data_IF_130845068824
#
_entry.id   IF_130845068824
#
_cell.length_a   1.000
_cell.length_b   1.000
_cell.length_c   1.000
_cell.angle_alpha   90.00
_cell.angle_beta   90.00
_cell.angle_gamma   90.00
#
_symmetry.space_group_name_H-M   'P 1'
#
loop_
_entity.id
_entity.type
_entity.pdbx_description
1 polymer ?
#
# COMPACT_ATOMS: atom_id res chain seq x y z
N UNK A 1 23.75 22.64 -6.58
CA UNK A 1 22.44 23.29 -6.16
C UNK A 1 22.00 23.29 -4.70
N UNK A 2 21.93 24.09 -4.16
CA UNK A 2 21.81 23.64 -2.28
C UNK A 2 20.28 23.58 -2.63
N UNK A 3 19.50 23.14 -1.33
CA UNK A 3 18.77 22.54 -1.28
C UNK A 3 17.93 23.99 -0.78
N UNK A 4 18.12 24.48 0.18
CA UNK A 4 17.64 26.19 0.24
C UNK A 4 17.51 26.66 -0.78
N UNK A 5 17.84 26.97 -1.68
CA UNK A 5 17.52 27.28 -3.32
C UNK A 5 16.30 26.83 -3.37
N UNK A 6 16.27 25.42 -3.70
CA UNK A 6 15.20 25.09 -4.26
C UNK A 6 13.96 25.12 -3.17
N UNK A 7 14.05 25.11 -2.26
CA UNK A 7 12.77 25.38 -1.17
C UNK A 7 11.98 26.83 -1.09
N UNK A 8 13.46 28.01 -1.40
CA UNK A 8 12.53 29.15 -1.34
C UNK A 8 12.37 29.35 -2.31
N UNK A 9 12.52 28.59 -3.16
CA UNK A 9 11.13 29.30 -5.31
C UNK A 9 10.42 28.51 -4.61
N UNK A 10 10.18 27.49 -4.37
CA UNK A 10 9.07 26.08 -4.35
C UNK A 10 7.47 26.88 -3.46
N UNK A 11 8.53 28.33 -2.48
CA UNK A 11 7.38 28.86 -1.12
C UNK A 11 7.06 29.89 -1.61
N UNK A 12 7.73 30.64 -2.81
CA UNK A 12 7.60 31.99 -3.73
C UNK A 12 6.32 31.59 -4.36
N UNK A 13 5.92 30.98 -4.81
CA UNK A 13 5.33 30.11 -5.73
C UNK A 13 3.45 29.22 -4.97
N UNK A 14 3.07 30.24 -4.09
CA UNK A 14 1.98 29.27 -3.36
C UNK A 14 0.77 28.96 -3.75
N UNK A 15 0.63 29.67 -4.81
CA UNK A 15 -0.53 29.12 -5.99
C UNK A 15 -0.47 28.11 -6.43
N UNK A 16 0.70 27.85 -7.20
CA UNK A 16 0.87 26.51 -7.53
C UNK A 16 0.90 25.28 -6.80
N UNK A 17 1.66 25.44 -5.44
CA UNK A 17 1.72 24.30 -5.29
C UNK A 17 0.06 24.36 -4.26
N UNK A 18 -0.72 25.32 -3.72
CA UNK A 18 -2.26 24.74 -3.72
C UNK A 18 -2.69 24.52 -4.27
N UNK A 19 -2.84 24.64 -5.97
CA UNK A 19 -3.13 23.70 -7.13
C UNK A 19 -2.67 22.27 -6.60
N UNK A 20 -1.52 22.22 -6.70
CA UNK A 20 -0.93 20.70 -6.94
C UNK A 20 -1.62 19.70 -5.57
N UNK A 21 -2.05 20.45 -4.12
CA UNK A 21 -2.59 20.00 -2.98
C UNK A 21 -4.25 19.80 -3.50
N UNK A 22 -4.47 20.61 -4.01
CA UNK A 22 -5.92 20.19 -4.56
C UNK A 22 -6.31 19.30 -5.38
N UNK A 23 -5.41 19.06 -6.41
CA UNK A 23 -5.37 17.86 -7.36
C UNK A 23 -5.07 16.93 -6.80
N UNK A 24 -4.37 16.59 -5.78
CA UNK A 24 -4.36 15.04 -4.75
C UNK A 24 -4.85 14.99 -3.76
N UNK A 25 -5.90 16.03 -3.55
CA UNK A 25 -6.62 15.69 -2.82
C UNK A 25 -7.77 15.13 -3.55
N UNK A 26 -8.48 15.94 -5.25
CA UNK A 26 -9.12 15.10 -5.71
C UNK A 26 -9.00 14.18 -6.15
N UNK A 27 -7.46 13.70 -6.23
CA UNK A 27 -7.10 12.30 -6.63
C UNK A 27 -7.52 11.27 -5.57
N UNK A 28 -7.00 11.79 -4.69
CA UNK A 28 -6.97 11.08 -3.32
C UNK A 28 -8.84 10.70 -3.27
N UNK A 29 -9.28 11.33 -3.37
CA UNK A 29 -10.94 10.97 -3.40
C UNK A 29 -11.83 10.89 -4.46
N UNK A 30 -10.95 10.22 -5.52
CA UNK A 30 -11.28 9.90 -6.71
C UNK A 30 -11.02 8.54 -6.58
N UNK A 31 -9.96 8.21 -6.07
CA UNK A 31 -8.94 6.77 -5.21
C UNK A 31 -9.62 5.66 -4.13
N UNK A 32 -10.52 6.60 -3.55
CA UNK A 32 -11.13 6.31 -2.33
C UNK A 32 -12.39 5.84 -3.08
N UNK A 33 -13.43 6.90 -3.94
CA UNK A 33 -14.50 5.78 -4.38
C UNK A 33 -14.27 4.98 -5.66
N UNK A 34 -13.28 5.05 -6.02
CA UNK A 34 -13.23 3.83 -7.50
C UNK A 34 -12.67 2.42 -6.57
N UNK A 35 -12.27 2.11 -5.28
CA UNK A 35 -12.13 0.84 -4.76
C UNK A 35 -13.40 0.12 -4.54
N UNK A 36 -13.86 -0.78 -5.13
CA UNK A 36 -14.62 -1.71 -4.63
C UNK A 36 -14.45 -2.77 -3.92
N UNK A 37 -14.25 -2.08 -2.67
CA UNK A 37 -13.68 -2.97 -1.91
C UNK A 37 -14.84 -4.44 -1.82
N UNK A 38 -14.11 -5.66 -1.59
CA UNK A 38 -14.93 -6.72 -0.81
C UNK A 38 -15.16 -6.84 0.47
N UNK A 39 -16.28 -7.46 0.62
CA UNK A 39 -16.76 -8.03 2.19
C UNK A 39 -15.81 -8.77 2.51
N UNK A 40 -15.86 -8.90 4.08
CA UNK A 40 -15.05 -9.75 4.62
C UNK A 40 -15.94 -10.60 5.96
N UNK A 41 -16.30 -11.80 5.75
CA UNK A 41 -16.59 -12.41 7.15
C UNK A 41 -15.22 -13.78 7.54
N UNK A 42 -15.40 -13.05 8.65
CA UNK A 42 -14.20 -14.58 9.53
C UNK A 42 -15.32 -15.33 10.42
N UNK A 43 -14.40 -16.69 10.16
CA UNK A 43 -15.05 -17.93 11.35
C UNK A 43 -13.66 -18.28 11.54
N UNK A 44 -13.87 -18.96 13.01
CA UNK A 44 -12.74 -19.39 13.96
C UNK A 44 -13.51 -20.91 14.26
N UNK A 45 -13.07 -21.82 14.01
CA UNK A 45 -13.35 -23.77 14.24
C UNK A 45 -12.60 -24.25 14.85
N UNK A 46 -12.54 -24.97 15.77
CA UNK A 46 -11.74 -25.72 16.51
C UNK A 46 -11.83 -27.16 16.17
N UNK A 47 -11.00 -28.26 16.14
CA UNK A 47 -11.15 -29.50 16.57
C UNK A 47 -11.14 -30.36 17.78
N UNK A 48 -12.06 -30.53 17.86
CA UNK A 48 -12.38 -31.08 19.15
C UNK A 48 -11.99 -32.87 19.33
N UNK A 49 -11.15 -33.41 19.88
CA UNK A 49 -10.74 -34.69 19.90
C UNK A 49 -11.87 -35.42 20.64
N UNK A 50 -12.81 -37.15 20.60
CA UNK A 50 -13.60 -37.94 20.80
C UNK A 50 -12.93 -37.85 22.29
N UNK A 51 -13.82 -38.15 22.95
CA UNK A 51 -13.83 -38.36 24.40
C UNK A 51 -13.23 -39.10 25.05
N UNK A 52 -12.67 -40.42 24.44
CA UNK A 52 -12.38 -41.01 24.92
C UNK A 52 -10.48 -41.46 24.56
N UNK A 53 -10.53 -40.28 24.03
CA UNK A 53 -8.48 -39.76 24.06
C UNK A 53 -8.64 -38.54 25.44
N UNK A 54 -9.64 -38.31 26.10
CA UNK A 54 -9.45 -37.46 27.48
C UNK A 54 -8.40 -38.44 28.46
N UNK A 55 -7.99 -38.06 29.01
CA UNK A 55 -6.78 -38.35 30.17
C UNK A 55 -7.77 -38.84 31.36
N UNK A 56 -8.21 -39.71 31.88
CA UNK A 56 -9.07 -39.97 32.93
C UNK A 56 -8.55 -38.88 34.11
N UNK A 57 -7.61 -38.64 34.31
CA UNK A 57 -7.35 -37.31 35.22
C UNK A 57 -7.45 -36.26 34.68
N UNK A 58 -8.00 -35.60 33.65
CA UNK A 58 -8.81 -34.47 33.37
C UNK A 58 -9.81 -34.57 32.02
N UNK A 59 -11.01 -35.23 32.77
CA UNK A 59 -11.87 -35.32 31.41
C UNK A 59 -11.92 -34.15 30.50
N UNK A 60 -11.50 -33.23 30.75
CA UNK A 60 -11.91 -31.87 29.66
C UNK A 60 -11.05 -31.74 28.26
N UNK A 61 -11.82 -32.14 27.28
CA UNK A 61 -11.29 -32.36 26.15
C UNK A 61 -10.76 -31.06 25.14
N UNK A 62 -11.12 -29.70 26.39
CA UNK A 62 -10.67 -28.65 25.39
C UNK A 62 -9.08 -28.52 26.53
N UNK A 63 -8.53 -29.19 27.30
CA UNK A 63 -7.66 -29.02 28.05
C UNK A 63 -6.54 -30.32 27.33
N UNK A 64 -6.89 -30.66 26.45
CA UNK A 64 -6.34 -32.19 25.89
C UNK A 64 -6.06 -31.64 24.50
N UNK A 65 -5.69 -30.62 23.47
CA UNK A 65 -5.65 -30.01 22.62
C UNK A 65 -4.15 -30.34 22.05
N UNK A 66 -4.00 -31.74 21.63
CA UNK A 66 -2.40 -31.92 21.65
C UNK A 66 -2.08 -32.19 19.93
N UNK A 67 -0.82 -32.29 19.55
CA UNK A 67 -0.12 -32.44 18.29
C UNK A 67 -0.69 -33.34 17.34
N UNK A 68 -1.62 -34.16 17.99
CA UNK A 68 -2.86 -35.04 16.95
C UNK A 68 -3.61 -34.16 16.25
N UNK A 69 -4.03 -33.18 17.14
CA UNK A 69 -5.32 -32.48 16.63
C UNK A 69 -5.12 -31.28 15.96
N UNK A 70 -4.11 -30.75 16.27
CA UNK A 70 -3.37 -29.99 15.50
C UNK A 70 -2.94 -30.10 14.18
N UNK A 71 -2.56 -31.63 13.85
CA UNK A 71 -2.39 -32.55 13.01
C UNK A 71 -3.28 -32.57 11.52
N UNK A 72 -4.39 -33.05 12.60
CA UNK A 72 -5.69 -33.29 12.03
C UNK A 72 -6.17 -31.81 11.42
N UNK A 73 -6.75 -30.84 12.00
CA UNK A 73 -6.78 -29.53 11.71
C UNK A 73 -5.84 -29.01 10.58
N UNK A 74 -4.64 -29.16 10.64
CA UNK A 74 -3.80 -28.55 9.53
C UNK A 74 -4.42 -30.00 8.13
N UNK A 75 -4.55 -30.64 8.29
CA UNK A 75 -4.76 -31.56 7.13
C UNK A 75 -6.22 -31.20 7.03
N UNK A 76 -6.88 -31.20 7.53
CA UNK A 76 -8.18 -30.35 7.24
C UNK A 76 -8.76 -28.40 6.25
N UNK A 77 -7.45 -28.34 6.86
CA UNK A 77 -7.18 -26.81 6.11
C UNK A 77 -6.67 -27.08 4.67
N UNK A 78 -5.73 -28.30 4.45
CA UNK A 78 -5.26 -28.71 3.24
C UNK A 78 -6.87 -29.31 2.36
N UNK A 79 -7.17 -30.16 3.06
CA UNK A 79 -8.69 -30.95 2.49
C UNK A 79 -9.75 -29.41 2.01
N UNK A 80 -9.64 -28.66 2.48
CA UNK A 80 -10.21 -27.40 2.60
C UNK A 80 -10.26 -26.45 1.21
N UNK A 81 -8.51 -26.27 1.22
CA UNK A 81 -8.52 -25.85 0.13
C UNK A 81 -8.69 -26.79 -1.43
N UNK A 82 -9.64 -27.45 -1.28
CA UNK A 82 -9.68 -28.28 -2.75
C UNK A 82 -10.89 -27.20 -3.17
N UNK A 83 -10.86 -27.73 -5.11
CA UNK A 83 -11.60 -27.21 -5.79
C UNK A 83 -13.13 -27.89 -5.66
N UNK A 84 -13.48 -28.83 -5.34
CA UNK A 84 -14.99 -28.99 -4.86
C UNK A 84 -15.55 -27.56 -3.51
N UNK A 85 -14.26 -27.62 -2.56
CA UNK A 85 -15.04 -27.11 -1.40
C UNK A 85 -15.09 -25.22 -2.13
N UNK A 86 -14.05 -24.80 -2.96
CA UNK A 86 -14.41 -23.84 -4.03
C UNK A 86 -15.37 -23.84 -4.07
N UNK A 87 -16.22 -24.29 -5.18
CA UNK A 87 -17.50 -24.17 -5.86
C UNK A 87 -18.57 -24.28 -4.90
N UNK A 88 -18.33 -24.90 -3.95
CA UNK A 88 -19.64 -24.67 -2.65
C UNK A 88 -19.80 -23.35 -2.52
N UNK A 89 -18.51 -22.73 -2.01
CA UNK A 89 -18.39 -21.22 -1.27
C UNK A 89 -18.80 -20.45 -2.42
N UNK A 90 -18.28 -20.61 -3.70
CA UNK A 90 -18.62 -19.51 -4.96
C UNK A 90 -20.52 -19.46 -5.11
N UNK A 91 -20.86 -21.01 -5.06
CA UNK A 91 -22.57 -20.90 -5.13
C UNK A 91 -22.96 -20.26 -4.22
N UNK A 92 -22.47 -19.89 -2.71
CA UNK A 92 -22.92 -18.57 -2.28
C UNK A 92 -23.06 -16.94 -2.50
N UNK A 93 -22.08 -16.76 -3.94
CA UNK A 93 -21.91 -15.47 -4.12
C UNK A 93 -20.88 -15.07 -3.82
N UNK A 94 -19.90 -15.57 -3.00
CA UNK A 94 -18.37 -15.17 -2.67
C UNK A 94 -17.65 -15.59 -3.68
N UNK A 95 -16.78 -14.34 -3.27
CA UNK A 95 -15.41 -14.39 -4.56
C UNK A 95 -14.03 -15.16 -3.99
N UNK A 96 -14.33 -15.53 -3.08
CA UNK A 96 -12.90 -16.45 -2.69
C UNK A 96 -13.31 -16.46 -0.65
N UNK A 97 -11.90 -17.15 -0.69
CA UNK A 97 -11.83 -17.78 0.71
C UNK A 97 -10.40 -18.22 1.15
N UNK A 98 -10.23 -17.82 2.44
CA UNK A 98 -8.49 -18.36 2.55
C UNK A 98 -8.90 -19.10 4.05
N UNK A 99 -8.58 -20.12 4.09
CA UNK A 99 -8.36 -21.14 5.22
C UNK A 99 -6.65 -21.22 5.60
N UNK A 100 -6.51 -20.79 7.26
CA UNK A 100 -5.24 -21.10 7.59
C UNK A 100 -5.65 -21.42 9.29
N UNK A 101 -4.68 -22.25 9.89
CA UNK A 101 -4.55 -22.49 11.25
C UNK A 101 -3.97 -21.20 11.83
N UNK A 102 -4.49 -21.37 12.89
CA UNK A 102 -4.50 -19.57 13.91
C UNK A 102 -3.02 -20.29 14.50
N UNK A 103 -1.84 -18.97 14.52
CA UNK A 103 -0.56 -19.39 14.70
C UNK A 103 -1.07 -18.42 16.48
N UNK A 104 -0.20 -19.42 17.58
CA UNK A 104 0.00 -18.94 18.51
C UNK A 104 0.84 -17.61 18.82
N UNK A 105 1.91 -17.26 18.21
CA UNK A 105 3.17 -16.37 18.25
C UNK A 105 3.67 -16.19 16.59
N UNK A 106 4.01 -15.08 16.63
CA UNK A 106 4.54 -14.38 15.80
C UNK A 106 5.98 -14.67 15.27
N UNK A 107 6.85 -15.08 16.25
CA UNK A 107 8.30 -15.46 16.47
C UNK A 107 8.29 -17.13 15.87
N UNK A 108 7.60 -17.67 16.37
CA UNK A 108 7.64 -19.09 16.23
C UNK A 108 6.48 -19.67 15.97
N UNK A 109 5.77 -19.66 15.07
CA UNK A 109 4.02 -19.65 14.49
C UNK A 109 4.04 -21.29 14.80
N UNK A 110 3.64 -21.52 15.81
CA UNK A 110 3.09 -22.94 15.56
C UNK A 110 2.04 -23.47 15.21
N UNK A 111 1.29 -24.40 14.78
CA UNK A 111 -0.10 -24.39 14.03
C UNK A 111 -0.80 -24.51 15.22
N UNK A 112 -2.00 -24.18 15.55
CA UNK A 112 -3.05 -25.05 16.71
C UNK A 112 -4.10 -25.69 15.91
N UNK A 113 -4.89 -26.16 16.72
CA UNK A 113 -5.90 -26.69 16.47
C UNK A 113 -6.73 -25.94 16.02
N UNK A 114 -6.64 -24.93 16.05
CA UNK A 114 -7.86 -23.98 15.56
C UNK A 114 -7.76 -23.29 14.39
N UNK A 115 -8.77 -23.19 13.60
CA UNK A 115 -8.94 -22.97 12.00
C UNK A 115 -9.32 -22.10 12.06
N UNK A 116 -8.91 -20.72 11.18
CA UNK A 116 -9.62 -19.60 10.85
C UNK A 116 -9.75 -19.88 9.48
N UNK A 117 -10.95 -19.03 8.69
CA UNK A 117 -11.79 -18.87 7.54
C UNK A 117 -11.79 -17.28 7.61
N UNK A 118 -11.62 -16.91 6.16
CA UNK A 118 -11.64 -15.98 5.82
C UNK A 118 -12.36 -15.84 4.10
N UNK A 119 -13.95 -15.23 4.51
CA UNK A 119 -14.59 -15.62 2.96
C UNK A 119 -14.43 -13.81 2.67
N UNK A 120 -14.97 -13.41 1.22
CA UNK A 120 -14.83 -12.39 0.58
C UNK A 120 -15.63 -12.57 -0.58
N UNK A 121 -17.11 -11.65 -0.27
CA UNK A 121 -18.15 -11.40 -1.41
C UNK A 121 -17.62 -9.75 -2.04
N UNK A 122 -19.10 -9.59 -2.79
CA UNK A 122 -18.97 -8.94 -3.20
C UNK A 122 -19.62 -7.24 -2.40
N UNK A 123 -20.51 -8.05 -1.05
CA UNK A 123 -21.22 -7.57 0.20
C UNK A 123 -21.14 -8.13 1.15
N UNK A 124 -21.37 -8.26 2.31
CA UNK A 124 -21.56 -8.82 3.44
C UNK A 124 -22.45 -10.12 3.51
N UNK A 125 -23.47 -9.89 2.54
CA UNK A 125 -24.71 -11.01 2.81
C UNK A 125 -24.21 -12.30 2.43
N UNK A 126 -23.26 -12.26 0.77
CA UNK A 126 -22.37 -13.07 0.35
C UNK A 126 -21.49 -13.76 0.75
N UNK A 127 -20.19 -12.43 1.92
CA UNK A 127 -18.83 -13.10 2.32
C UNK A 127 -19.78 -14.32 4.02
N UNK A 128 -20.85 -13.59 4.16
CA UNK A 128 -21.04 -13.88 5.42
C UNK A 128 -22.10 -15.59 5.08
N UNK A 129 -23.16 -15.75 4.25
CA UNK A 129 -23.72 -16.84 3.82
C UNK A 129 -22.23 -18.12 2.86
N UNK A 130 -20.93 -17.34 2.46
CA UNK A 130 -19.96 -17.97 2.22
C UNK A 130 -19.31 -18.65 3.05
N UNK A 131 -19.43 -17.78 4.27
CA UNK A 131 -18.62 -18.76 5.41
C UNK A 131 -19.44 -19.40 6.25
N UNK A 132 -21.18 -19.16 6.41
CA UNK A 132 -21.25 -20.09 6.61
C UNK A 132 -21.80 -21.33 6.15
N UNK A 133 -21.94 -21.33 4.50
CA UNK A 133 -21.73 -22.57 3.83
C UNK A 133 -20.31 -23.44 4.07
N UNK A 134 -19.34 -22.60 4.11
CA UNK A 134 -17.84 -23.15 3.88
C UNK A 134 -17.82 -23.91 5.86
N UNK A 135 -18.47 -23.36 6.94
CA UNK A 135 -18.38 -24.37 8.34
C UNK A 135 -19.22 -25.77 7.84
N UNK A 136 -20.10 -25.71 6.84
CA UNK A 136 -21.19 -27.08 6.61
C UNK A 136 -20.07 -28.01 6.20
N UNK A 137 -19.34 -27.17 4.70
CA UNK A 137 -18.41 -27.75 4.41
C UNK A 137 -17.24 -28.35 4.79
N UNK A 138 -16.67 -27.92 5.52
CA UNK A 138 -15.67 -28.06 7.01
C UNK A 138 -15.91 -29.58 7.30
N UNK A 139 -17.58 -29.10 8.10
CA UNK A 139 -17.71 -30.86 8.99
C UNK A 139 -17.76 -31.55 7.77
N UNK A 140 -18.77 -31.41 6.95
CA UNK A 140 -18.39 -32.70 6.05
C UNK A 140 -17.82 -33.31 5.31
N UNK A 141 -16.37 -32.33 5.22
CA UNK A 141 -14.78 -32.57 4.29
C UNK A 141 -14.63 -33.94 5.57
N UNK A 142 -14.29 -33.22 7.34
CA UNK A 142 -13.68 -33.76 8.50
C UNK A 142 -14.62 -35.15 8.63
N UNK A 143 -15.67 -35.21 8.34
CA UNK A 143 -16.44 -36.75 8.78
C UNK A 143 -16.15 -37.54 7.29
N UNK A 144 -16.16 -37.00 6.18
CA UNK A 144 -15.93 -38.12 4.97
C UNK A 144 -14.36 -38.37 5.11
N UNK A 145 -13.32 -37.54 5.74
CA UNK A 145 -11.95 -37.86 6.32
C UNK A 145 -12.05 -38.98 6.86
N UNK A 146 -12.80 -39.07 8.65
CA UNK A 146 -12.62 -40.33 9.38
C UNK A 146 -13.74 -41.10 8.92
N UNK A 147 -14.72 -41.50 8.17
CA UNK A 147 -15.26 -42.68 7.05
C UNK A 147 -13.75 -43.36 6.24
N UNK A 148 -13.39 -42.50 5.51
CA UNK A 148 -12.51 -42.85 4.60
C UNK A 148 -11.13 -43.73 5.45
N UNK A 149 -10.92 -42.74 6.53
CA UNK A 149 -10.02 -43.44 7.47
C UNK A 149 -10.34 -44.13 7.85
N UNK A 150 -12.02 -45.19 8.42
CA UNK A 150 -12.09 -46.13 9.09
C UNK A 150 -12.22 -46.15 10.55
N UNK A 151 -12.36 -44.74 10.99
CA UNK A 151 -12.68 -44.49 12.59
C UNK A 151 -13.32 -45.09 13.45
N UNK A 152 -14.33 -45.82 12.84
CA UNK A 152 -15.36 -46.28 13.18
C UNK A 152 -16.85 -46.01 13.82
N UNK A 153 -16.80 -46.05 15.03
CA UNK A 153 -17.91 -45.44 15.43
C UNK A 153 -18.08 -43.65 15.27
N UNK A 154 -19.24 -43.00 15.38
CA UNK A 154 -19.33 -41.42 15.24
C UNK A 154 -19.43 -41.18 16.55
N UNK A 155 -19.21 -41.73 17.72
CA UNK A 155 -18.89 -41.29 19.21
C UNK A 155 -17.36 -41.19 19.32
N UNK A 156 -16.20 -41.67 18.52
CA UNK A 156 -14.85 -41.72 18.41
C UNK A 156 -14.45 -41.05 17.34
N UNK A 157 -15.16 -39.92 16.68
CA UNK A 157 -15.05 -39.42 15.73
C UNK A 157 -14.72 -37.78 16.40
N UNK A 158 -13.66 -37.39 15.63
CA UNK A 158 -13.65 -35.61 16.12
C UNK A 158 -14.62 -35.12 15.76
N UNK A 159 -15.28 -33.59 16.53
CA UNK A 159 -15.88 -33.25 16.27
C UNK A 159 -15.25 -31.35 15.36
N UNK A 160 -16.23 -31.13 14.63
CA UNK A 160 -15.56 -29.15 14.73
C UNK A 160 -16.10 -28.47 15.46
N UNK A 161 -16.24 -27.76 16.20
CA UNK A 161 -17.01 -26.72 16.66
C UNK A 161 -16.54 -25.36 16.73
N UNK A 162 -17.60 -24.68 16.23
CA UNK A 162 -17.63 -23.02 16.24
C UNK A 162 -17.37 -22.12 16.84
N UNK A 163 -15.98 -21.70 16.96
CA UNK A 163 -15.30 -21.17 18.34
C UNK A 163 -15.97 -19.40 18.32
N UNK A 164 -15.58 -18.99 16.99
CA UNK A 164 -16.08 -18.20 16.69
C UNK A 164 -16.92 -17.66 15.63
N UNK A 165 -18.56 -17.16 15.63
CA UNK A 165 -19.00 -17.38 14.42
C UNK A 165 -18.56 -16.91 12.94
N UNK A 166 -19.33 -16.90 12.36
CA UNK A 166 -19.10 -16.25 11.13
C UNK A 166 -19.84 -14.42 11.08
N UNK A 167 -18.46 -13.22 11.66
CA UNK A 167 -19.02 -12.32 12.21
C UNK A 167 -18.78 -11.48 10.57
N UNK A 168 -19.56 -10.24 10.30
CA UNK A 168 -19.28 -9.48 9.28
C UNK A 168 -18.52 -8.31 9.65
N UNK A 169 -17.07 -8.46 8.75
CA UNK A 169 -15.98 -7.15 8.91
C UNK A 169 -16.16 -6.53 8.15
N UNK A 170 -16.44 -5.07 8.36
CA UNK A 170 -16.23 -4.42 7.25
C UNK A 170 -14.72 -4.19 6.84
N UNK A 171 -13.83 -4.82 7.36
CA UNK A 171 -12.22 -4.18 7.41
C UNK A 171 -11.62 -4.07 6.49
N UNK A 172 -11.56 -5.32 5.51
CA UNK A 172 -11.36 -5.35 4.06
C UNK A 172 -11.51 -3.69 3.31
N UNK A 173 -12.63 -3.84 2.97
CA UNK A 173 -13.45 -2.54 2.73
C UNK A 173 -12.20 -1.08 2.79
N UNK A 174 -12.17 -0.69 4.30
CA UNK A 174 -11.77 0.17 4.87
C UNK A 174 -10.07 0.56 4.93
N UNK A 175 -9.37 -0.39 4.85
CA UNK A 175 -7.70 -0.73 5.07
C UNK A 175 -7.37 -0.75 3.21
N UNK A 176 -7.86 -1.40 2.30
CA UNK A 176 -7.91 -1.62 0.22
C UNK A 176 -8.05 -0.30 0.57
N UNK A 177 -9.48 0.82 0.93
CA UNK A 177 -9.73 2.15 0.32
C UNK A 177 -8.50 3.30 0.99
N UNK A 178 -7.74 2.96 2.12
CA UNK A 178 -7.00 3.89 2.39
C UNK A 178 -5.83 3.44 1.65
N UNK A 179 -5.18 2.05 1.77
CA UNK A 179 -4.10 2.01 1.08
C UNK A 179 -3.99 2.87 -0.39
N UNK A 180 -5.34 2.41 -1.19
CA UNK A 180 -5.45 2.92 -2.50
C UNK A 180 -5.61 4.73 -2.86
N UNK A 181 -6.45 4.71 -1.91
CA UNK A 181 -6.19 6.43 -1.87
C UNK A 181 -5.03 7.35 -1.45
N UNK A 182 -4.17 6.93 0.01
CA UNK A 182 -2.57 6.87 -0.02
C UNK A 182 -1.75 6.93 -1.27
N UNK A 183 -1.94 5.57 -2.40
CA UNK A 183 -0.96 5.65 -3.38
C UNK A 183 -1.33 6.42 -4.38
N UNK A 184 -2.75 6.46 -4.60
CA UNK A 184 -3.16 7.32 -5.48
C UNK A 184 -2.42 9.11 -5.43
N UNK A 185 -2.64 9.44 -3.86
CA UNK A 185 -2.57 10.38 -3.57
C UNK A 185 -1.07 11.09 -3.50
N UNK A 186 -0.33 9.83 -3.33
CA UNK A 186 1.35 10.06 -3.21
C UNK A 186 1.80 10.37 -4.53
N UNK A 187 1.08 9.39 -5.68
CA UNK A 187 1.32 9.15 -6.89
C UNK A 187 0.81 10.58 -7.74
N UNK A 188 -0.03 11.30 -7.12
CA UNK A 188 -0.45 12.74 -8.15
C UNK A 188 0.44 14.10 -7.13
N UNK A 189 0.57 13.63 -6.14
CA UNK A 189 1.63 14.86 -5.46
C UNK A 189 3.24 14.80 -5.92
N UNK A 190 3.88 13.28 -6.04
CA UNK A 190 5.04 13.76 -6.81
C UNK A 190 5.13 13.67 -8.77
N UNK A 191 4.26 13.50 -9.48
CA UNK A 191 4.13 14.18 -10.81
C UNK A 191 3.39 15.68 -10.34
N UNK A 192 3.47 16.21 -9.44
CA UNK A 192 2.84 17.67 -9.67
C UNK A 192 4.56 18.53 -8.92
N UNK A 193 4.87 17.79 -8.37
CA UNK A 193 6.01 18.14 -7.82
C UNK A 193 6.86 18.20 -9.23
N UNK A 194 7.13 17.11 -9.50
CA UNK A 194 8.13 16.85 -10.92
C UNK A 194 7.65 17.94 -12.19
N UNK A 195 6.57 18.16 -12.17
CA UNK A 195 5.71 18.92 -13.07
C UNK A 195 6.25 20.41 -12.66
N UNK A 196 6.15 20.99 -11.61
CA UNK A 196 6.36 22.22 -11.15
C UNK A 196 8.33 22.31 -11.53
N UNK A 197 8.52 21.43 -11.14
CA UNK A 197 10.33 21.54 -11.37
C UNK A 197 10.53 21.41 -13.27
N UNK A 198 10.29 21.10 -13.79
CA UNK A 198 9.83 20.99 -15.00
C UNK A 198 9.85 22.47 -15.98
N UNK A 199 8.47 22.66 -15.22
CA UNK A 199 7.90 24.13 -15.70
C UNK A 199 8.94 25.51 -14.87
N UNK A 200 9.67 25.09 -14.10
CA UNK A 200 11.10 26.27 -13.71
C UNK A 200 11.83 25.72 -14.59
N UNK A 201 12.64 24.85 -14.91
CA UNK A 201 13.68 24.61 -15.75
C UNK A 201 13.36 25.39 -17.38
N UNK A 202 12.08 25.23 -17.81
CA UNK A 202 11.56 26.02 -18.89
C UNK A 202 11.96 27.47 -18.91
N UNK A 203 10.89 27.88 -17.84
CA UNK A 203 11.13 29.31 -17.36
C UNK A 203 12.42 29.83 -16.79
N UNK A 204 13.26 29.29 -16.55
CA UNK A 204 14.53 29.54 -16.72
C UNK A 204 15.69 29.99 -17.75
N UNK A 205 15.07 28.86 -18.71
CA UNK A 205 15.50 28.55 -19.65
C UNK A 205 15.22 29.72 -20.89
N UNK A 206 13.85 30.03 -21.02
CA UNK A 206 13.24 30.86 -21.56
C UNK A 206 13.46 32.70 -20.67
N UNK A 207 14.02 32.70 -19.74
CA UNK A 207 14.67 33.80 -18.65
C UNK A 207 16.13 34.07 -19.03
N UNK A 208 16.93 33.02 -19.30
CA UNK A 208 17.96 33.13 -19.74
C UNK A 208 18.28 32.80 -21.46
N UNK A 209 17.53 33.30 -22.26
CA UNK A 209 17.08 33.39 -23.45
C UNK A 209 17.31 35.09 -23.53
N UNK A 210 16.01 35.38 -22.85
CA UNK A 210 15.91 36.85 -22.79
C UNK A 210 16.97 37.56 -22.39
N UNK A 211 17.57 37.14 -21.46
CA UNK A 211 18.56 38.21 -20.99
C UNK A 211 20.01 38.11 -21.42
N UNK A 212 20.04 37.00 -22.53
CA UNK A 212 21.06 36.89 -23.85
C UNK A 212 20.87 37.55 -24.50
N UNK A 213 19.78 38.18 -25.29
CA UNK A 213 18.86 39.22 -26.25
C UNK A 213 19.50 40.54 -25.90
N UNK A 214 19.57 40.98 -24.55
CA UNK A 214 19.76 42.43 -24.12
C UNK A 214 21.59 42.31 -24.14
N UNK A 215 22.35 42.43 -25.10
CA UNK A 215 23.78 42.37 -24.84
C UNK A 215 23.69 43.81 -25.54
N UNK A 216 24.82 44.62 -24.75
CA UNK A 216 25.24 45.80 -24.74
C UNK A 216 25.19 46.85 -25.91
N UNK A 217 24.60 47.91 -25.99
CA UNK A 217 25.34 48.71 -26.64
C UNK A 217 26.59 49.09 -26.84
N UNK A 218 27.50 48.87 -28.27
CA UNK A 218 28.71 48.62 -28.53
C UNK A 218 29.27 50.31 -28.23
N UNK A 219 30.35 50.42 -27.16
CA UNK A 219 31.02 51.87 -26.81
C UNK A 219 31.96 51.80 -27.86
N UNK A 220 32.39 52.54 -28.71
CA UNK A 220 33.32 52.10 -29.68
C UNK A 220 33.15 52.37 -31.02
N UNK A 221 33.09 53.86 -31.82
CA UNK A 221 33.86 54.42 -33.02
C UNK A 221 33.71 55.69 -32.65
N UNK A 222 34.47 56.22 -32.14
CA UNK A 222 35.25 57.67 -32.67
C UNK A 222 36.54 57.53 -33.43
N UNK A 223 36.53 57.07 -34.35
CA UNK A 223 37.45 57.68 -35.26
C UNK A 223 37.18 58.57 -36.54
N UNK A 224 37.51 59.80 -35.94
CA UNK A 224 37.72 61.13 -37.44
C UNK A 224 38.95 61.51 -37.39
N UNK A 225 39.50 60.78 -37.99
CA UNK A 225 40.74 61.85 -38.88
C UNK A 225 40.35 63.01 -39.77
N UNK A 226 40.14 64.01 -39.94
CA UNK A 226 40.06 64.87 -40.68
C UNK A 226 41.32 66.33 -40.70
N UNK A 227 42.43 65.95 -40.78
CA UNK A 227 42.85 67.08 -41.52
C UNK A 227 42.54 68.91 -41.39
N UNK A 228 43.21 69.68 -40.76
CA UNK A 228 43.73 70.71 -41.25
C UNK A 228 44.60 71.11 -40.83
N UNK A 229 45.96 71.89 -40.73
CA UNK A 229 47.04 72.33 -39.95
C UNK A 229 46.82 74.26 -39.49
N UNK A 230 47.41 74.28 -38.88
CA UNK A 230 48.18 75.78 -38.85
C UNK A 230 48.76 75.61 -37.61
N UNK A 231 50.10 76.50 -38.06
CA UNK A 231 51.26 77.63 -37.15
C UNK A 231 51.12 76.68 -35.49
N UNK A 232 52.48 76.50 -34.99
CA UNK A 232 53.33 77.44 -34.26
C UNK A 232 53.13 77.79 -33.49
N UNK A 233 53.84 77.56 -32.29
CA UNK A 233 55.50 78.41 -31.94
C UNK A 233 55.56 78.08 -30.80
N UNK A 234 56.73 77.91 -30.47
CA UNK A 234 57.52 77.99 -29.45
C UNK A 234 57.57 77.41 -28.07
N UNK A 235 58.65 76.34 -27.86
CA UNK A 235 59.83 77.81 -26.18
C UNK A 235 58.94 76.93 -24.83
N UNK A 236 59.32 76.50 -24.00
CA UNK A 236 60.60 76.38 -23.73
C UNK A 236 60.31 75.91 -22.19
N UNK A 237 61.89 75.16 -22.09
CA UNK A 237 62.09 74.76 -20.36
C UNK A 237 61.02 73.98 -19.88
N UNK A 238 61.80 72.93 -19.16
CA UNK A 238 63.02 73.09 -18.39
C UNK A 238 62.40 71.90 -16.94
N UNK A 239 63.37 71.01 -16.77
CA UNK A 239 63.13 70.14 -15.45
C UNK A 239 63.28 70.42 -14.87
N UNK A 240 63.48 69.74 -13.51
CA UNK A 240 63.67 69.71 -12.00
C UNK A 240 62.97 70.44 -10.96
N UNK A 241 62.31 69.75 -9.59
CA UNK A 241 63.60 69.17 -8.98
C UNK A 241 62.68 68.70 -7.50
N UNK A 242 62.79 67.83 -6.71
CA UNK A 242 62.97 67.46 -5.85
C UNK A 242 61.95 67.92 -4.43
N UNK A 243 61.67 66.99 -3.34
CA UNK A 243 62.56 65.43 -2.64
C UNK A 243 61.31 65.29 -1.77
N UNK A 244 61.82 64.02 -0.58
CA UNK A 244 61.22 63.21 -0.17
C UNK A 244 60.27 63.79 1.06
#
# INVERSE_FOLDING_TARGET
MSLDTLWRRLVRRRIILALVVVCAALAGYFGYHSASGEAQSEVSMLVVPPWYLEDEKMPNPMLNLTERTTQLASTLVVALQGRDTAAFVDGAGATGYTVTNLRDNLRFPEPTSVIQVVVTGPDQQTAHAGAERLVVKAGQVLTAMQIEAAVGQPTDMAKLQVVVPPEETVSALGKQQVRAAAAFAAAVLLAGILLCLAIDVVLERRRARRRRGVAEPADGDAATEEWTGRHAELSSAGPTHRTP
#
